data_IF_248784908962
#
_entry.id   IF_248784908962
#
_cell.length_a   1.000
_cell.length_b   1.000
_cell.length_c   1.000
_cell.angle_alpha   90.00
_cell.angle_beta   90.00
_cell.angle_gamma   90.00
#
_symmetry.space_group_name_H-M   'P 1'
#
loop_
_entity.id
_entity.type
_entity.pdbx_description
1 polymer ?
#
# COMPACT_ATOMS: atom_id res chain seq x y z
N UNK A 1 -24.73 -27.47 -8.94
CA UNK A 1 -23.73 -26.41 -8.88
C UNK A 1 -24.36 -25.37 -8.22
N UNK A 2 -23.72 -24.03 -7.14
CA UNK A 2 -24.29 -22.97 -7.01
C UNK A 2 -23.25 -22.19 -7.50
N UNK A 3 -23.52 -21.33 -8.28
CA UNK A 3 -22.77 -19.87 -8.91
C UNK A 3 -23.22 -18.88 -7.96
N UNK A 4 -21.82 -17.94 -7.55
CA UNK A 4 -22.28 -16.75 -7.46
C UNK A 4 -21.03 -16.24 -7.76
N UNK A 5 -21.31 -14.88 -8.47
CA UNK A 5 -20.44 -13.59 -8.85
C UNK A 5 -20.44 -12.59 -7.83
N UNK A 6 -18.88 -13.02 -7.61
CA UNK A 6 -17.97 -11.73 -6.44
C UNK A 6 -18.30 -10.39 -8.02
N UNK A 7 -18.54 -9.20 -7.03
CA UNK A 7 -18.46 -7.82 -8.19
C UNK A 7 -17.16 -7.37 -7.45
N UNK A 8 -15.96 -6.92 -8.55
CA UNK A 8 -14.93 -6.40 -8.39
C UNK A 8 -15.49 -4.95 -8.13
N UNK A 9 -14.99 -3.98 -7.17
CA UNK A 9 -15.23 -2.63 -7.92
C UNK A 9 -14.04 -1.73 -6.84
N UNK A 10 -13.72 -0.23 -6.70
CA UNK A 10 -12.72 0.45 -6.64
C UNK A 10 -12.52 0.59 -5.38
N UNK A 11 -13.36 0.17 -4.43
CA UNK A 11 -13.15 0.14 -2.80
C UNK A 11 -12.25 -0.74 -2.40
N UNK A 12 -11.11 -0.50 -2.12
CA UNK A 12 -10.04 -1.06 -1.36
C UNK A 12 -10.59 -1.35 0.07
N UNK A 13 -11.14 -2.67 0.14
CA UNK A 13 -11.61 -3.41 1.09
C UNK A 13 -10.97 -4.53 2.65
N UNK A 14 -11.41 -4.71 3.28
CA UNK A 14 -10.34 -5.61 3.85
C UNK A 14 -10.61 -6.69 3.48
N UNK A 15 -10.28 -7.78 4.29
CA UNK A 15 -10.95 -9.47 3.79
C UNK A 15 -12.69 -9.60 4.75
N UNK A 16 -13.39 -9.48 3.43
CA UNK A 16 -14.56 -9.66 3.84
C UNK A 16 -14.98 -11.51 4.07
N UNK A 17 -16.40 -11.78 4.65
CA UNK A 17 -16.53 -12.97 5.17
C UNK A 17 -18.21 -12.98 5.01
N UNK A 18 -18.73 -13.72 4.41
CA UNK A 18 -20.05 -14.02 4.34
C UNK A 18 -20.33 -15.73 3.94
N UNK A 19 -21.28 -16.51 4.59
CA UNK A 19 -22.27 -17.45 4.71
C UNK A 19 -22.62 -17.60 3.67
N UNK A 20 -23.23 -19.45 3.41
CA UNK A 20 -24.27 -19.71 2.32
C UNK A 20 -25.03 -20.73 3.06
N UNK A 21 -25.92 -21.15 3.57
CA UNK A 21 -26.72 -21.78 4.18
C UNK A 21 -27.83 -22.63 3.80
N UNK A 22 -27.88 -23.79 3.57
CA UNK A 22 -29.40 -25.00 3.34
C UNK A 22 -30.07 -24.62 4.66
N UNK A 23 -31.45 -24.30 4.27
CA UNK A 23 -32.44 -23.85 4.93
C UNK A 23 -33.32 -24.72 4.93
N UNK A 24 -33.51 -25.65 3.99
CA UNK A 24 -34.50 -26.97 4.07
C UNK A 24 -34.57 -27.83 3.37
N UNK A 25 -35.04 -28.98 3.12
CA UNK A 25 -35.26 -30.11 1.59
C UNK A 25 -36.63 -30.32 1.65
N UNK A 26 -37.38 -30.92 0.54
CA UNK A 26 -38.69 -31.20 0.40
C UNK A 26 -38.77 -32.89 -0.14
N UNK A 27 -39.78 -33.36 0.13
CA UNK A 27 -39.52 -34.24 -0.71
C UNK A 27 -39.36 -35.38 -0.08
N UNK A 28 -39.29 -35.64 1.61
CA UNK A 28 -38.64 -36.88 2.30
C UNK A 28 -37.48 -36.70 2.46
N UNK A 29 -36.78 -35.48 1.81
CA UNK A 29 -35.22 -35.48 2.24
C UNK A 29 -34.83 -34.57 3.55
N UNK A 30 -33.52 -35.34 4.48
CA UNK A 30 -33.70 -34.57 5.69
C UNK A 30 -32.30 -34.01 5.48
N UNK A 31 -31.88 -32.92 5.86
CA UNK A 31 -30.28 -32.24 6.03
C UNK A 31 -29.46 -32.42 6.35
N UNK A 32 -27.97 -32.70 6.58
CA UNK A 32 -27.12 -33.58 6.90
C UNK A 32 -26.23 -32.96 7.75
N UNK A 33 -24.93 -33.50 7.82
CA UNK A 33 -24.27 -32.21 8.38
C UNK A 33 -23.54 -31.24 7.77
N UNK A 34 -22.95 -30.24 8.05
CA UNK A 34 -22.39 -29.26 7.56
C UNK A 34 -23.54 -28.41 6.41
N UNK A 35 -24.54 -28.20 7.16
CA UNK A 35 -25.24 -26.64 6.16
C UNK A 35 -24.87 -25.42 6.60
N UNK A 36 -23.92 -24.75 6.40
CA UNK A 36 -23.20 -23.53 6.40
C UNK A 36 -21.70 -23.68 5.39
N UNK A 37 -21.41 -23.22 4.01
CA UNK A 37 -20.47 -22.80 3.75
C UNK A 37 -20.09 -21.67 4.51
N UNK A 38 -18.66 -21.12 4.50
CA UNK A 38 -18.31 -19.96 4.35
C UNK A 38 -17.18 -19.72 3.49
N UNK A 39 -17.30 -18.48 2.76
CA UNK A 39 -16.61 -17.92 1.84
C UNK A 39 -16.02 -16.50 2.55
N UNK A 40 -14.60 -16.64 1.85
CA UNK A 40 -13.79 -15.44 2.53
C UNK A 40 -13.38 -14.57 1.10
N UNK A 41 -13.86 -13.34 0.61
CA UNK A 41 -13.21 -12.10 -0.17
C UNK A 41 -11.65 -11.84 0.37
N UNK A 42 -10.56 -11.99 -0.17
CA UNK A 42 -9.25 -11.79 -0.02
C UNK A 42 -9.15 -10.18 -0.20
N UNK A 43 -8.69 -9.49 0.93
CA UNK A 43 -8.56 -8.18 0.89
C UNK A 43 -7.57 -8.01 -1.12
N UNK A 44 -8.52 -6.92 -1.15
CA UNK A 44 -8.18 -6.31 -2.92
C UNK A 44 -6.81 -5.81 -2.92
N UNK A 45 -6.34 -4.64 -2.03
CA UNK A 45 -5.56 -3.47 -1.96
C UNK A 45 -5.75 -3.33 -0.27
N UNK A 46 -4.38 -2.21 -0.41
CA UNK A 46 -3.63 -1.87 0.62
C UNK A 46 -4.85 -0.55 1.03
N UNK A 47 -5.61 -0.22 1.85
CA UNK A 47 -6.53 0.59 2.28
C UNK A 47 -5.75 2.05 2.63
N UNK A 48 -4.39 2.02 3.30
CA UNK A 48 -3.92 3.18 3.27
C UNK A 48 -2.92 3.80 2.01
N UNK A 49 -3.34 2.67 0.75
CA UNK A 49 -3.10 3.29 -0.70
C UNK A 49 -1.35 2.97 -0.44
N UNK A 50 -0.84 3.37 -2.20
CA UNK A 50 0.42 2.83 -2.16
C UNK A 50 1.27 4.30 -2.39
N UNK A 51 2.73 4.58 -1.69
CA UNK A 51 3.22 5.64 -1.97
C UNK A 51 4.33 5.52 -2.67
N UNK A 52 4.93 5.99 -4.24
CA UNK A 52 5.84 6.42 -4.93
C UNK A 52 6.45 7.30 -4.88
N UNK A 53 7.64 7.39 -6.11
CA UNK A 53 7.99 8.70 -6.86
C UNK A 53 7.06 8.93 -7.69
N UNK A 54 6.71 9.85 -8.36
CA UNK A 54 5.90 10.55 -9.33
C UNK A 54 6.23 10.17 -10.56
N UNK A 55 7.84 10.52 -10.79
CA UNK A 55 8.44 10.54 -11.74
C UNK A 55 9.86 10.67 -11.85
N UNK A 56 10.35 10.19 -11.13
CA UNK A 56 11.96 9.80 -10.64
C UNK A 56 12.37 8.71 -10.45
N UNK A 57 13.58 8.06 -11.09
CA UNK A 57 13.90 6.37 -10.27
C UNK A 57 15.31 7.05 -10.19
N UNK A 58 16.14 8.07 -11.23
CA UNK A 58 16.98 7.70 -11.47
C UNK A 58 17.60 9.25 -11.59
N UNK A 59 18.35 9.76 -11.53
CA UNK A 59 18.91 10.99 -11.44
C UNK A 59 20.11 11.06 -11.55
N UNK A 60 20.85 11.85 -12.76
CA UNK A 60 22.21 11.68 -12.95
C UNK A 60 22.72 13.48 -13.12
N UNK A 61 23.13 13.86 -11.93
CA UNK A 61 23.87 15.24 -11.94
C UNK A 61 25.20 15.24 -12.07
N UNK A 62 25.66 16.66 -13.37
CA UNK A 62 27.73 16.83 -12.84
C UNK A 62 27.60 17.62 -11.89
N UNK A 63 28.82 16.90 -11.05
CA UNK A 63 29.54 17.02 -10.06
C UNK A 63 29.28 18.77 -9.67
N UNK A 64 28.28 19.32 -8.87
CA UNK A 64 28.29 20.68 -9.56
C UNK A 64 29.42 22.08 -8.89
N UNK A 65 29.45 23.07 -9.11
CA UNK A 65 29.91 24.27 -8.47
C UNK A 65 29.92 25.06 -7.05
N UNK A 66 28.39 24.79 -7.02
CA UNK A 66 27.76 25.72 -5.80
C UNK A 66 26.84 24.78 -5.51
N UNK A 67 26.50 24.54 -4.00
CA UNK A 67 25.45 23.94 -3.41
C UNK A 67 23.60 23.63 -4.61
N UNK A 68 23.23 22.81 -5.05
CA UNK A 68 22.06 22.54 -5.53
C UNK A 68 21.19 21.60 -5.07
N UNK A 69 20.18 22.26 -5.31
CA UNK A 69 19.02 21.01 -4.96
C UNK A 69 18.31 20.14 -5.45
N UNK A 70 17.84 18.88 -5.18
CA UNK A 70 16.79 18.16 -6.17
C UNK A 70 15.78 17.76 -5.53
N UNK A 71 14.70 18.02 -6.00
CA UNK A 71 13.53 17.70 -5.78
C UNK A 71 13.05 16.64 -6.44
N UNK A 72 12.24 15.16 -5.58
CA UNK A 72 11.70 14.53 -5.55
C UNK A 72 10.02 14.31 -5.12
N UNK A 73 9.33 14.24 -5.82
CA UNK A 73 7.75 14.50 -6.13
C UNK A 73 7.52 12.68 -5.60
N UNK A 74 7.00 12.88 -4.83
CA UNK A 74 6.42 11.55 -3.87
C UNK A 74 4.30 11.97 -4.36
N UNK A 75 4.33 10.51 -4.50
CA UNK A 75 2.61 10.40 -5.06
C UNK A 75 2.00 9.31 -4.20
N UNK A 76 0.73 9.72 -3.82
CA UNK A 76 -0.31 8.31 -3.08
C UNK A 76 -1.05 7.75 -4.02
N UNK A 77 -1.78 6.75 -4.04
CA UNK A 77 -2.74 6.00 -5.05
C UNK A 77 -3.52 4.94 -4.33
N UNK A 78 -4.44 4.87 -4.68
CA UNK A 78 -5.40 4.06 -4.44
C UNK A 78 -6.41 4.72 -3.27
N UNK A 79 -7.04 4.06 -2.41
CA UNK A 79 -7.71 4.36 -1.30
C UNK A 79 -6.84 5.15 -0.20
N UNK A 80 -7.19 6.31 0.00
CA UNK A 80 -6.38 7.51 0.53
C UNK A 80 -6.63 7.35 1.97
N UNK A 81 -7.10 6.23 2.97
CA UNK A 81 -7.97 5.96 4.34
C UNK A 81 -6.87 6.50 5.54
N UNK A 82 -6.78 7.48 6.27
CA UNK A 82 -6.25 7.92 7.50
C UNK A 82 -4.72 8.83 6.87
N UNK A 83 -3.90 9.09 8.52
CA UNK A 83 -2.96 9.92 8.16
C UNK A 83 -1.76 8.37 7.86
N UNK A 84 -0.89 9.01 6.75
CA UNK A 84 0.30 7.55 6.49
C UNK A 84 1.70 8.94 6.89
N UNK A 85 2.06 8.81 7.85
CA UNK A 85 3.56 8.73 7.87
C UNK A 85 4.36 8.31 6.96
N UNK A 86 5.22 8.94 5.94
CA UNK A 86 6.53 8.02 4.83
C UNK A 86 7.50 8.75 5.64
N UNK A 87 8.87 7.90 6.69
CA UNK A 87 10.09 8.07 6.05
C UNK A 87 10.91 7.92 4.84
N UNK A 88 11.89 8.89 5.42
CA UNK A 88 13.04 8.48 4.09
C UNK A 88 14.39 8.65 4.71
N UNK A 89 15.09 7.94 4.21
CA UNK A 89 16.40 8.40 4.41
C UNK A 89 17.49 8.51 3.14
N UNK A 90 18.94 9.26 2.99
CA UNK A 90 19.74 9.00 1.85
C UNK A 90 20.80 7.70 2.11
N UNK A 91 20.95 6.98 1.52
CA UNK A 91 22.09 5.44 1.90
C UNK A 91 23.21 6.01 0.81
N UNK A 92 24.49 5.65 1.77
CA UNK A 92 25.79 6.02 0.46
C UNK A 92 26.73 7.25 0.92
N UNK A 93 27.55 7.63 0.58
CA UNK A 93 27.67 7.78 -1.05
C UNK A 93 28.55 6.02 -1.48
N UNK A 94 28.22 5.23 -2.47
CA UNK A 94 28.62 4.34 -2.88
C UNK A 94 28.69 2.94 -1.98
N UNK A 95 27.44 3.22 -0.97
CA UNK A 95 27.43 1.89 0.07
C UNK A 95 25.44 1.55 0.32
N UNK A 96 25.05 0.77 0.70
CA UNK A 96 23.29 0.63 1.11
C UNK A 96 23.92 1.20 2.49
N UNK A 97 24.55 1.97 3.47
CA UNK A 97 24.48 2.23 4.86
C UNK A 97 23.53 3.52 4.87
N UNK A 98 22.51 3.99 5.65
CA UNK A 98 22.35 5.19 5.97
C UNK A 98 23.32 6.32 6.13
N UNK A 99 23.23 7.65 5.59
CA UNK A 99 24.39 8.55 5.10
C UNK A 99 23.95 9.61 6.37
N UNK A 100 24.96 9.74 7.94
CA UNK A 100 25.45 10.21 8.97
C UNK A 100 25.26 11.90 8.72
N UNK A 101 24.37 12.51 9.16
CA UNK A 101 24.64 14.17 9.19
C UNK A 101 25.69 14.80 8.80
N UNK A 102 26.55 14.33 9.90
CA UNK A 102 28.48 14.20 9.15
C UNK A 102 29.20 13.88 8.49
N UNK A 103 28.83 14.32 7.43
CA UNK A 103 29.44 13.84 5.98
C UNK A 103 29.75 14.94 5.31
N UNK A 104 30.83 14.92 4.35
CA UNK A 104 30.98 15.41 3.25
C UNK A 104 30.76 16.54 2.69
N UNK A 105 29.87 15.50 1.81
CA UNK A 105 29.29 15.33 0.35
C UNK A 105 27.95 15.45 0.26
N UNK A 106 27.23 15.47 0.90
CA UNK A 106 25.53 15.81 1.08
C UNK A 106 25.02 16.34 1.99
N UNK A 107 24.36 17.80 1.94
CA UNK A 107 24.29 18.61 2.74
C UNK A 107 22.58 18.30 3.24
N UNK A 108 22.35 18.66 4.51
CA UNK A 108 21.41 18.49 5.36
C UNK A 108 20.02 18.82 4.76
N UNK A 109 18.69 18.43 4.67
CA UNK A 109 18.09 17.29 5.63
C UNK A 109 19.34 15.73 4.61
N UNK A 110 19.99 14.93 5.29
CA UNK A 110 19.97 13.60 4.83
C UNK A 110 18.53 12.31 5.17
N UNK A 111 18.05 12.69 6.09
CA UNK A 111 16.90 11.98 6.53
C UNK A 111 15.85 13.18 6.96
N UNK A 112 14.40 12.67 6.70
CA UNK A 112 13.21 13.12 7.61
C UNK A 112 11.62 12.17 7.07
N UNK A 113 10.88 12.86 7.41
CA UNK A 113 9.52 12.53 7.48
C UNK A 113 8.56 13.28 7.17
N UNK A 114 7.79 12.90 6.19
CA UNK A 114 6.92 13.86 5.77
C UNK A 114 5.00 12.99 5.86
N UNK A 115 3.94 13.93 5.64
CA UNK A 115 2.56 12.69 6.02
C UNK A 115 1.82 13.24 5.15
N UNK A 116 0.87 12.03 4.71
CA UNK A 116 -0.28 12.64 3.87
C UNK A 116 -1.23 12.31 4.73
N UNK A 117 -2.31 13.33 5.12
CA UNK A 117 -3.51 13.89 5.93
C UNK A 117 -4.72 14.01 4.84
N UNK A 118 -5.87 14.18 5.28
CA UNK A 118 -6.98 14.33 4.36
C UNK A 118 -7.00 16.08 4.90
N UNK A 119 -7.15 16.87 3.65
CA UNK A 119 -7.15 18.12 4.03
C UNK A 119 -8.77 18.43 4.14
#
# INVERSE_FOLDING_TARGET
FIYITIIDDEESEFAEQFEIQLTGATGGAVLGLHLVSQVTIARSDSPQGIVRFLNRTRIILPNPDRPTEVSLVLERTGRLLGETQIDWDILGPNSEEVLPPLNSDIGDPVNGSFYFGDE
#
